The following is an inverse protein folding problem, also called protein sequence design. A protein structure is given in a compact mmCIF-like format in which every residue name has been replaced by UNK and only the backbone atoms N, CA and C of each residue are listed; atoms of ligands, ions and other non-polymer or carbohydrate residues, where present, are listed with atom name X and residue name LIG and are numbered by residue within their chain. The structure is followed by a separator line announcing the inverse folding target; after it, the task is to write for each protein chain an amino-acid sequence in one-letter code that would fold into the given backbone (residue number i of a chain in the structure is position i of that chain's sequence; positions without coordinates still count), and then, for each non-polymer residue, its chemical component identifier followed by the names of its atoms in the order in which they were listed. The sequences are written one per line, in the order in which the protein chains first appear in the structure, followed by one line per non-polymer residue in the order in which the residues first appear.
data_IF_812470722796
#
_entry.id   IF_812470722796
#
_cell.length_a   1.000
_cell.length_b   1.000
_cell.length_c   1.000
_cell.angle_alpha   90.00
_cell.angle_beta   90.00
_cell.angle_gamma   90.00
#
_symmetry.space_group_name_H-M   'P 1'
#
loop_
_entity.id
_entity.type
_entity.pdbx_description
1 polymer ?
#
# COMPACT_ATOMS: atom_id res chain seq x y z
N UNK A 1 -26.41 -5.54 10.82
CA UNK A 1 -25.63 -5.76 10.43
C UNK A 1 -24.69 -4.74 9.97
N UNK A 2 -23.08 -4.94 11.05
CA UNK A 2 -22.21 -3.60 10.49
C UNK A 2 -21.39 -3.97 9.67
N UNK A 3 -22.23 -3.29 8.61
CA UNK A 3 -21.03 -3.92 7.21
C UNK A 3 -19.94 -2.78 7.86
N UNK A 4 -18.97 -3.44 8.65
CA UNK A 4 -17.37 -3.21 8.81
C UNK A 4 -16.73 -2.99 7.66
N UNK A 5 -16.59 -1.83 7.10
CA UNK A 5 -15.74 -1.63 5.73
C UNK A 5 -14.49 -1.90 6.48
N UNK A 6 -13.50 -2.79 6.06
CA UNK A 6 -11.96 -3.19 6.63
C UNK A 6 -11.53 -2.13 5.89
N UNK A 7 -10.51 -1.76 6.66
CA UNK A 7 -9.46 -0.81 6.60
C UNK A 7 -8.64 -1.81 5.24
N UNK A 8 -7.62 -0.90 4.36
CA UNK A 8 -6.97 -1.64 3.64
C UNK A 8 -5.64 -2.10 3.89
N UNK A 9 -5.23 -1.34 5.49
CA UNK A 9 -4.02 -1.95 6.16
C UNK A 9 -4.88 -3.66 6.54
N UNK A 10 -5.84 -3.71 6.98
CA UNK A 10 -6.33 -4.85 7.40
C UNK A 10 -6.61 -6.17 6.46
N UNK A 11 -6.79 -5.68 5.45
CA UNK A 11 -7.17 -6.63 4.11
C UNK A 11 -5.86 -6.93 3.83
N UNK A 12 -4.70 -6.26 3.96
CA UNK A 12 -3.65 -6.21 3.39
C UNK A 12 -3.01 -7.79 4.71
N UNK A 13 -2.75 -7.50 5.68
CA UNK A 13 -2.80 -8.48 7.11
C UNK A 13 -3.22 -9.45 6.45
N UNK A 14 -4.59 -9.76 6.34
CA UNK A 14 -5.39 -11.00 6.19
C UNK A 14 -5.08 -11.59 4.99
N UNK A 15 -4.41 -11.11 3.72
CA UNK A 15 -4.22 -11.62 3.00
C UNK A 15 -2.66 -11.88 2.69
N UNK A 16 -1.95 -11.66 3.63
CA UNK A 16 -0.90 -12.34 4.52
C UNK A 16 -0.85 -13.38 5.71
N UNK A 17 -2.03 -13.65 5.91
CA UNK A 17 -2.85 -14.87 6.71
C UNK A 17 -2.11 -14.23 8.57
N UNK A 18 -1.99 -12.77 8.58
CA UNK A 18 -0.95 -12.52 9.88
C UNK A 18 -2.26 -12.33 10.91
N UNK A 19 -1.42 -12.95 11.95
CA UNK A 19 -2.45 -12.61 13.14
C UNK A 19 -1.94 -10.23 13.70
N UNK A 20 -2.91 -9.86 14.13
CA UNK A 20 -2.98 -8.19 14.11
C UNK A 20 -1.82 -8.58 15.41
N UNK A 21 -1.92 -9.04 16.05
CA UNK A 21 -0.52 -9.21 17.70
C UNK A 21 1.06 -9.53 16.76
N UNK A 22 0.82 -10.36 15.90
CA UNK A 22 2.14 -10.70 15.15
C UNK A 22 2.31 -9.17 14.01
N UNK A 23 1.39 -9.00 13.41
CA UNK A 23 1.91 -7.55 12.73
C UNK A 23 2.38 -6.40 13.57
N UNK A 24 1.77 -6.24 14.65
CA UNK A 24 2.03 -5.12 15.57
C UNK A 24 3.29 -5.69 16.67
N UNK A 25 3.82 -7.28 16.93
CA UNK A 25 4.86 -7.21 17.31
C UNK A 25 5.92 -6.96 15.93
N UNK A 26 6.13 -7.45 14.96
CA UNK A 26 6.90 -7.05 13.72
C UNK A 26 7.09 -5.43 13.49
N UNK A 27 6.16 -4.62 13.94
CA UNK A 27 6.35 -3.02 13.84
C UNK A 27 6.77 -2.18 15.14
N UNK A 28 7.07 -3.17 16.18
CA UNK A 28 7.18 -3.12 17.64
C UNK A 28 6.41 -1.93 17.66
N UNK A 29 4.94 -1.66 17.88
CA UNK A 29 4.01 -1.42 18.47
C UNK A 29 3.09 -2.51 19.54
N UNK A 30 2.25 -1.80 20.33
CA UNK A 30 0.87 -2.50 21.05
C UNK A 30 -0.01 -2.68 19.72
N UNK A 31 -0.59 -4.11 20.10
CA UNK A 31 -2.03 -4.35 19.46
C UNK A 31 -2.99 -3.68 19.03
N UNK A 32 -3.18 -2.93 20.15
CA UNK A 32 -4.30 -1.89 20.56
C UNK A 32 -4.40 -0.62 19.14
N UNK A 33 -2.71 -0.07 18.95
CA UNK A 33 -2.48 0.80 18.17
C UNK A 33 -2.98 0.47 16.76
N UNK A 34 -2.36 -0.84 16.53
CA UNK A 34 -2.28 -1.90 14.91
C UNK A 34 -4.14 -1.42 14.91
N UNK A 35 -4.54 -2.11 16.03
CA UNK A 35 -6.31 -2.16 16.05
C UNK A 35 -6.74 -0.99 15.15
N UNK A 36 -6.34 -0.09 16.02
CA UNK A 36 -6.44 1.79 15.73
C UNK A 36 -6.91 1.98 14.66
N UNK A 37 -5.53 2.01 13.59
CA UNK A 37 -5.36 2.06 12.52
C UNK A 37 -5.87 1.23 11.89
N UNK A 38 -6.36 0.00 11.92
CA UNK A 38 -6.97 -0.86 11.29
C UNK A 38 -8.96 -0.22 11.29
N UNK A 39 -8.54 0.52 12.06
CA UNK A 39 -10.13 1.10 12.32
C UNK A 39 -9.82 2.47 11.82
N UNK A 40 -8.96 2.75 11.27
CA UNK A 40 -8.58 4.66 10.79
C UNK A 40 -8.74 5.66 11.54
N UNK A 41 -8.32 5.17 12.72
CA UNK A 41 -8.08 6.24 13.91
C UNK A 41 -6.59 6.27 13.65
N UNK A 42 -6.13 7.58 14.21
CA UNK A 42 -4.41 7.66 14.19
C UNK A 42 -3.50 8.17 12.78
N UNK A 43 -2.43 8.29 13.04
CA UNK A 43 -1.78 8.81 12.05
C UNK A 43 -0.44 7.67 11.52
N UNK A 44 -0.15 7.22 10.82
CA UNK A 44 0.96 6.35 10.53
C UNK A 44 2.12 6.86 9.91
N UNK A 45 3.48 7.05 10.92
CA UNK A 45 4.46 7.38 9.91
C UNK A 45 4.96 7.20 9.06
N UNK A 46 5.89 7.81 8.44
CA UNK A 46 6.03 7.53 7.14
C UNK A 46 6.98 5.91 7.13
N UNK A 47 8.00 6.17 8.34
CA UNK A 47 8.97 4.66 8.23
C UNK A 47 7.75 3.63 8.44
N UNK A 48 7.12 3.62 9.77
CA UNK A 48 6.06 2.62 9.45
C UNK A 48 5.21 2.21 8.57
N UNK A 49 4.78 3.30 7.21
CA UNK A 49 3.87 2.54 6.20
C UNK A 49 5.11 2.40 5.06
N UNK A 50 6.48 2.19 5.58
CA UNK A 50 7.49 1.91 4.45
C UNK A 50 7.66 0.10 5.09
N UNK A 51 7.69 0.34 6.43
CA UNK A 51 7.94 -1.19 7.12
C UNK A 51 6.76 -2.26 7.08
N UNK A 52 5.13 -1.44 6.68
CA UNK A 52 3.98 -2.01 6.22
C UNK A 52 3.87 -2.52 5.01
N UNK A 53 4.83 -1.48 3.80
CA UNK A 53 4.31 -1.83 2.38
C UNK A 53 5.57 -3.30 2.47
N UNK A 54 7.18 -3.62 3.05
CA UNK A 54 7.92 -4.62 3.02
C UNK A 54 7.02 -6.03 3.52
N UNK A 55 6.38 -5.97 4.70
CA UNK A 55 6.07 -7.17 5.14
C UNK A 55 4.94 -7.65 4.73
N UNK A 56 4.28 -6.63 4.00
CA UNK A 56 3.09 -7.10 3.49
C UNK A 56 2.86 -7.24 2.25
N UNK A 57 3.99 -7.09 1.74
CA UNK A 57 4.19 -6.82 -0.05
C UNK A 57 3.28 -6.29 -0.38
N UNK A 58 2.74 -5.02 -0.50
CA UNK A 58 1.88 -4.48 -0.68
C UNK A 58 2.32 -2.77 -0.98
N UNK A 59 1.44 -1.83 -2.13
CA UNK A 59 1.69 -0.57 -2.18
C UNK A 59 1.28 0.19 -0.86
N UNK A 60 1.72 1.10 -0.94
CA UNK A 60 0.96 2.79 0.14
C UNK A 60 -0.18 2.75 -0.29
N UNK A 61 -0.70 2.34 -1.40
CA UNK A 61 -2.55 3.26 -1.56
C UNK A 61 -3.01 1.83 -0.93
N UNK A 62 -2.79 0.69 -1.32
CA UNK A 62 -3.53 -0.51 -0.37
C UNK A 62 -3.50 -0.25 1.29
N UNK A 63 -2.40 0.24 1.81
CA UNK A 63 -2.50 0.45 3.26
C UNK A 63 -3.33 1.43 3.41
N UNK A 64 -2.68 2.82 3.14
CA UNK A 64 -3.77 3.99 3.61
C UNK A 64 -5.12 4.07 3.15
N UNK A 65 -5.43 3.67 1.83
CA UNK A 65 -6.86 3.97 0.81
C UNK A 65 -7.63 2.79 0.70
N UNK A 66 -6.80 1.88 0.62
CA UNK A 66 -7.30 0.48 -0.21
C UNK A 66 -7.99 0.50 -1.51
N UNK A 67 -7.13 1.22 -2.07
CA UNK A 67 -6.99 1.47 -3.21
C UNK A 67 -5.92 0.19 -4.20
N UNK A 68 -5.83 -0.45 -5.13
CA UNK A 68 -4.95 -0.64 -5.68
C UNK A 68 -5.25 -0.06 -7.41
N UNK A 69 -4.46 0.52 -7.76
CA UNK A 69 -4.21 0.82 -9.10
C UNK A 69 -3.14 0.32 -9.83
N UNK A 70 -3.80 -0.10 -10.86
CA UNK A 70 -3.12 -0.62 -11.84
C UNK A 70 -2.32 0.29 -12.54
N UNK A 71 -1.14 -0.17 -13.30
CA UNK A 71 -0.40 0.54 -13.55
C UNK A 71 -0.96 0.74 -15.20
N UNK A 72 -0.33 1.57 -16.23
CA UNK A 72 -0.85 1.77 -17.19
C UNK A 72 -0.39 0.55 -18.11
N UNK A 73 -1.55 0.61 -18.57
CA UNK A 73 -1.18 -1.01 -19.55
C UNK A 73 -0.69 -0.16 -20.87
N UNK A 74 0.56 -0.49 -21.04
CA UNK A 74 0.99 -0.47 -22.35
C UNK A 74 1.04 -1.51 -23.22
N UNK A 75 0.65 -2.39 -23.21
CA UNK A 75 0.88 -3.77 -24.31
C UNK A 75 0.03 -3.34 -25.68
N UNK A 76 -1.07 -2.57 -25.23
CA UNK A 76 -1.78 -2.05 -26.91
C UNK A 76 -1.57 -1.59 -27.42
N UNK A 77 -0.70 -0.49 -27.45
CA UNK A 77 0.11 0.64 -27.56
C UNK A 77 1.55 -0.46 -28.66
N UNK A 78 1.61 1.03 -29.92
CA UNK A 78 2.58 0.67 -30.83
C UNK A 78 4.16 1.03 -30.13
N UNK A 79 4.90 0.44 -30.68
CA UNK A 79 6.61 0.52 -30.73
C UNK A 79 6.98 2.21 -30.42
N UNK A 80 6.32 3.05 -31.04
CA UNK A 80 6.27 4.45 -31.28
C UNK A 80 5.37 5.14 -29.59
N UNK A 81 4.56 4.62 -29.61
CA UNK A 81 4.22 5.27 -28.45
C UNK A 81 4.76 4.83 -27.43
N UNK A 82 5.17 3.48 -27.35
CA UNK A 82 5.68 2.93 -25.91
C UNK A 82 7.15 3.76 -25.88
N UNK A 83 7.44 4.16 -26.94
CA UNK A 83 9.03 4.68 -26.44
C UNK A 83 8.67 6.31 -25.99
N UNK A 84 8.16 7.08 -26.22
CA UNK A 84 7.16 8.23 -26.13
C UNK A 84 6.89 8.22 -24.69
N UNK A 85 6.32 7.26 -24.24
CA UNK A 85 6.15 7.36 -22.41
C UNK A 85 7.24 6.66 -21.66
N UNK A 86 8.42 6.07 -22.27
CA UNK A 86 9.54 6.19 -22.02
C UNK A 86 10.42 7.33 -21.73
N UNK A 87 10.24 7.87 -22.88
CA UNK A 87 10.77 9.33 -22.56
C UNK A 87 10.16 10.19 -21.95
N UNK A 88 8.62 10.37 -21.65
CA UNK A 88 8.10 11.06 -20.61
C UNK A 88 8.69 10.63 -19.48
N UNK A 89 8.46 9.36 -18.81
CA UNK A 89 8.86 9.11 -17.34
C UNK A 89 10.17 9.17 -17.18
N UNK A 90 11.45 9.22 -18.08
CA UNK A 90 12.90 9.67 -17.67
C UNK A 90 12.69 10.80 -17.34
N UNK A 91 12.12 11.95 -18.48
CA UNK A 91 11.85 13.27 -17.81
C UNK A 91 11.38 13.36 -16.59
N UNK A 92 10.40 13.10 -16.43
CA UNK A 92 9.95 13.16 -14.94
C UNK A 92 10.51 13.11 -13.77
N UNK A 93 11.30 11.32 -13.89
CA UNK A 93 12.34 11.24 -12.89
C UNK A 93 13.65 11.81 -12.72
N UNK A 94 14.13 12.23 -14.05
CA UNK A 94 15.13 13.45 -13.82
C UNK A 94 14.99 15.01 -13.53
N UNK A 95 13.72 15.19 -13.52
CA UNK A 95 13.43 16.89 -13.19
C UNK A 95 13.02 16.61 -11.81
N UNK A 96 14.47 16.09 -10.89
CA UNK A 96 13.60 15.64 -9.52
C UNK A 96 14.85 16.47 -8.98
#
# INVERSE_FOLDING_TARGET
MTNINKSGLQIARENKKMETLELAALLKINESVLKGWEAGGGTIQLDKVIKLMNILDTSSEMILFNESRKGLNIETLTEEQRNLIFELYKQMKNNK
#
